data_IF_814243837809
#
_entry.id   IF_814243837809
#
_cell.length_a   1.000
_cell.length_b   1.000
_cell.length_c   1.000
_cell.angle_alpha   90.00
_cell.angle_beta   90.00
_cell.angle_gamma   90.00
#
_symmetry.space_group_name_H-M   'P 1'
#
loop_
_entity.id
_entity.type
_entity.pdbx_description
1 polymer ?
#
# COMPACT_ATOMS: atom_id res chain seq x y z
N UNK A 1 -1.27 15.61 19.00
CA UNK A 1 -0.06 14.62 19.73
C UNK A 1 -0.75 13.91 20.42
N UNK A 2 -1.14 12.77 20.27
CA UNK A 2 -1.43 11.93 21.30
C UNK A 2 -0.56 10.78 22.39
N UNK A 3 -0.72 10.97 23.11
CA UNK A 3 0.12 10.18 24.28
C UNK A 3 0.32 8.60 23.79
N UNK A 4 1.40 8.02 22.67
CA UNK A 4 1.41 6.58 22.96
C UNK A 4 2.57 5.78 23.77
N UNK A 5 3.23 7.14 24.51
CA UNK A 5 4.09 6.35 25.05
C UNK A 5 4.00 5.84 26.87
N UNK A 6 2.90 5.28 27.29
CA UNK A 6 2.61 5.11 28.36
C UNK A 6 2.60 3.48 28.60
N UNK A 7 1.60 2.86 27.88
CA UNK A 7 1.54 1.47 28.07
C UNK A 7 1.82 0.64 27.69
N UNK A 8 3.71 0.67 26.85
CA UNK A 8 4.32 -0.23 26.74
C UNK A 8 5.70 -0.58 27.73
N UNK A 9 5.71 0.37 28.38
CA UNK A 9 6.61 0.86 29.45
C UNK A 9 6.19 -0.29 30.27
N UNK A 10 4.56 -0.31 31.11
CA UNK A 10 3.99 -0.78 31.67
C UNK A 10 3.92 -2.02 31.68
N UNK A 11 3.42 -2.89 30.39
CA UNK A 11 3.87 -3.82 29.93
C UNK A 11 4.95 -4.86 30.12
N UNK A 12 6.07 -4.09 30.01
CA UNK A 12 7.25 -4.65 30.08
C UNK A 12 7.38 -4.87 31.45
N UNK A 13 7.22 -4.05 32.33
CA UNK A 13 7.45 -4.63 34.40
C UNK A 13 6.70 -5.66 34.47
N UNK A 14 5.40 -5.84 33.72
CA UNK A 14 4.51 -7.00 34.35
C UNK A 14 4.57 -8.03 33.78
N UNK A 15 5.14 -8.20 32.60
CA UNK A 15 6.22 -9.52 32.45
C UNK A 15 6.89 -10.04 33.06
N UNK A 16 7.75 -9.38 33.89
CA UNK A 16 8.89 -9.83 34.95
C UNK A 16 8.54 -10.52 35.87
N UNK A 17 7.06 -10.46 36.21
CA UNK A 17 6.76 -11.71 37.22
C UNK A 17 6.48 -12.67 36.47
N UNK A 18 5.55 -13.30 35.58
CA UNK A 18 5.13 -14.95 35.22
C UNK A 18 6.25 -15.26 34.73
N UNK A 19 6.06 -16.44 34.62
CA UNK A 19 7.12 -17.90 34.81
C UNK A 19 6.68 -17.88 32.64
N UNK A 20 7.91 -18.24 32.11
CA UNK A 20 8.42 -17.99 30.72
C UNK A 20 8.05 -19.38 30.22
N UNK A 21 7.53 -20.43 31.07
CA UNK A 21 7.36 -21.90 30.97
C UNK A 21 5.81 -21.93 30.86
N UNK A 22 4.81 -21.72 31.72
CA UNK A 22 3.72 -21.71 31.58
C UNK A 22 2.73 -20.64 32.52
N UNK A 23 3.16 -19.32 31.66
CA UNK A 23 2.78 -17.95 31.84
C UNK A 23 2.20 -17.55 33.34
N UNK A 24 2.28 -18.70 34.19
CA UNK A 24 1.80 -18.73 36.08
C UNK A 24 2.52 -17.22 36.75
N UNK A 25 1.91 -16.30 37.41
CA UNK A 25 2.47 -15.76 38.20
C UNK A 25 3.10 -15.79 39.31
N UNK A 26 2.91 -17.52 39.70
CA UNK A 26 3.40 -17.95 41.43
C UNK A 26 5.00 -18.07 40.75
N UNK A 27 6.26 -17.33 40.97
CA UNK A 27 7.58 -17.48 40.99
C UNK A 27 7.86 -16.42 41.80
N UNK A 28 9.02 -17.58 42.45
CA UNK A 28 9.90 -17.50 43.17
C UNK A 28 11.25 -16.62 43.49
N UNK A 29 12.40 -16.15 43.81
CA UNK A 29 13.33 -15.80 43.91
C UNK A 29 14.47 -17.12 44.17
N UNK A 30 15.05 -18.02 43.71
CA UNK A 30 15.87 -18.74 44.10
C UNK A 30 17.57 -18.93 43.72
N UNK A 31 17.94 -17.65 44.53
CA UNK A 31 19.34 -17.62 44.79
C UNK A 31 19.61 -17.03 43.14
N UNK A 32 21.27 -16.65 43.28
CA UNK A 32 21.92 -16.27 41.87
C UNK A 32 23.06 -16.99 41.51
N UNK A 33 22.96 -17.04 40.34
CA UNK A 33 24.32 -17.87 39.38
C UNK A 33 25.21 -16.93 38.35
N UNK A 34 26.24 -17.06 38.67
CA UNK A 34 27.32 -16.24 38.09
C UNK A 34 26.79 -14.51 37.47
N UNK A 35 26.36 -13.75 38.92
CA UNK A 35 25.87 -12.66 38.81
C UNK A 35 24.45 -12.56 38.07
N UNK A 36 23.65 -13.40 38.37
CA UNK A 36 22.25 -13.38 37.59
C UNK A 36 21.11 -14.51 39.06
N UNK A 37 20.39 -13.02 38.96
CA UNK A 37 19.57 -13.58 40.16
C UNK A 37 18.33 -14.54 39.07
N UNK A 38 18.52 -15.79 40.19
CA UNK A 38 17.24 -16.99 39.28
C UNK A 38 16.22 -17.22 39.89
N UNK A 39 14.91 -17.47 39.54
CA UNK A 39 13.62 -17.69 39.53
C UNK A 39 13.62 -18.95 39.94
N UNK A 40 12.14 -19.49 40.41
CA UNK A 40 11.72 -20.42 40.73
C UNK A 40 9.85 -20.64 40.38
N UNK A 41 9.53 -21.07 39.33
CA UNK A 41 7.79 -21.26 39.32
C UNK A 41 7.17 -22.54 40.25
N UNK A 42 6.84 -21.85 41.20
CA UNK A 42 5.80 -22.81 41.95
C UNK A 42 4.72 -23.54 41.27
N UNK A 43 4.59 -23.45 40.05
CA UNK A 43 3.24 -24.35 39.43
C UNK A 43 4.22 -25.58 38.60
N UNK A 44 5.18 -25.32 37.86
CA UNK A 44 5.68 -25.89 36.54
C UNK A 44 7.37 -26.74 37.42
N UNK A 45 7.70 -26.18 38.53
CA UNK A 45 8.52 -26.57 39.02
C UNK A 45 10.16 -25.74 38.43
N UNK A 46 9.99 -25.61 37.27
CA UNK A 46 11.21 -25.20 36.32
C UNK A 46 11.89 -23.64 36.74
N UNK A 47 13.60 -23.96 36.97
CA UNK A 47 14.26 -22.77 37.54
C UNK A 47 14.91 -21.93 35.64
N UNK A 48 14.60 -20.88 36.17
CA UNK A 48 14.60 -19.85 34.66
C UNK A 48 15.22 -18.45 35.40
N UNK A 49 16.29 -17.93 34.38
CA UNK A 49 16.48 -16.52 34.91
C UNK A 49 15.76 -15.66 33.63
N UNK A 50 15.17 -14.36 34.20
CA UNK A 50 14.76 -13.25 33.44
C UNK A 50 15.20 -12.68 31.66
N UNK A 51 16.85 -13.04 32.23
CA UNK A 51 17.77 -13.12 30.86
C UNK A 51 17.73 -14.20 30.04
N UNK A 52 16.85 -14.58 29.65
CA UNK A 52 16.45 -15.78 28.56
C UNK A 52 16.95 -15.51 26.91
N UNK A 53 17.45 -15.91 26.08
CA UNK A 53 17.32 -15.54 24.70
C UNK A 53 16.18 -15.56 24.29
N UNK A 54 14.99 -16.09 24.62
CA UNK A 54 13.41 -16.41 23.87
C UNK A 54 13.14 -15.36 24.73
N UNK A 55 13.25 -13.91 25.50
CA UNK A 55 12.90 -13.04 25.98
C UNK A 55 13.51 -12.33 25.11
N UNK A 56 14.49 -11.80 25.39
CA UNK A 56 15.77 -11.13 24.54
C UNK A 56 15.40 -10.92 23.51
N UNK A 57 15.23 -12.67 22.23
CA UNK A 57 14.72 -12.21 20.90
C UNK A 57 12.92 -11.22 20.67
N UNK A 58 12.43 -11.98 21.35
CA UNK A 58 11.05 -10.76 21.33
C UNK A 58 11.06 -9.81 21.33
N UNK A 59 11.94 -9.17 22.55
CA UNK A 59 12.42 -8.08 22.77
C UNK A 59 13.29 -7.37 22.04
N UNK A 60 13.97 -8.02 20.95
CA UNK A 60 14.63 -7.42 20.04
C UNK A 60 13.65 -7.33 18.44
N UNK A 61 12.94 -8.35 18.67
CA UNK A 61 11.55 -8.41 17.66
C UNK A 61 10.72 -7.56 17.35
N UNK A 62 10.44 -6.67 18.78
CA UNK A 62 9.75 -5.40 18.99
C UNK A 62 10.48 -4.12 18.19
N UNK A 63 11.59 -4.19 18.54
CA UNK A 63 12.34 -2.92 18.04
C UNK A 63 12.40 -3.10 16.66
N UNK A 64 12.57 -4.34 16.21
CA UNK A 64 12.54 -4.56 14.78
C UNK A 64 11.76 -3.65 14.12
N UNK A 65 10.32 -4.58 14.56
CA UNK A 65 8.64 -3.95 14.46
C UNK A 65 9.12 -2.58 13.94
N UNK A 66 9.26 -2.03 15.23
CA UNK A 66 9.32 -0.31 15.53
C UNK A 66 10.04 0.17 14.45
N UNK A 67 10.95 0.07 14.17
CA UNK A 67 11.55 0.49 12.88
C UNK A 67 11.23 0.16 11.67
N UNK A 68 10.83 -0.95 11.08
CA UNK A 68 10.12 -1.25 9.76
C UNK A 68 8.55 -0.44 9.88
N UNK A 69 7.79 -0.11 10.77
CA UNK A 69 6.83 0.66 10.78
C UNK A 69 6.28 2.27 11.32
N UNK A 70 7.53 2.15 12.48
CA UNK A 70 7.95 3.76 13.05
C UNK A 70 8.97 4.39 12.09
N UNK A 71 8.54 5.49 12.28
CA UNK A 71 9.69 6.95 11.50
C UNK A 71 10.57 7.62 12.08
N UNK A 72 11.40 6.07 12.80
CA UNK A 72 12.75 5.86 13.73
C UNK A 72 13.98 5.75 12.86
N UNK A 73 14.77 6.36 13.12
CA UNK A 73 16.62 5.89 12.62
C UNK A 73 16.93 5.20 13.71
N UNK A 74 18.00 3.93 13.05
CA UNK A 74 18.30 3.18 14.16
C UNK A 74 19.56 4.25 15.31
N UNK A 75 19.87 5.04 15.04
CA UNK A 75 20.17 5.92 16.14
C UNK A 75 19.20 6.13 17.15
N UNK A 76 18.09 6.61 16.12
CA UNK A 76 16.90 7.39 17.18
C UNK A 76 16.65 6.15 18.30
N UNK A 77 16.39 4.64 17.50
CA UNK A 77 16.05 3.70 18.23
C UNK A 77 17.10 3.27 19.14
N UNK A 78 18.27 3.34 19.06
CA UNK A 78 19.71 3.12 20.16
C UNK A 78 19.34 3.87 21.27
N UNK A 79 19.47 5.14 21.22
CA UNK A 79 19.01 6.08 22.51
C UNK A 79 17.69 5.38 23.11
N UNK A 80 16.89 5.23 22.34
CA UNK A 80 15.40 4.81 22.96
C UNK A 80 15.43 3.03 23.57
N UNK A 81 16.33 2.44 23.13
CA UNK A 81 16.18 0.99 23.69
C UNK A 81 17.53 0.41 24.35
N UNK A 82 18.62 1.92 24.65
CA UNK A 82 20.15 1.55 25.23
C UNK A 82 20.83 0.42 24.37
N UNK A 83 20.44 0.03 23.66
CA UNK A 83 21.76 -0.95 22.70
C UNK A 83 22.32 -0.01 21.53
N UNK A 84 23.46 -0.58 21.53
CA UNK A 84 23.92 -0.14 20.13
C UNK A 84 23.84 -0.23 18.77
N UNK A 85 24.02 1.34 17.78
CA UNK A 85 23.71 0.71 16.23
C UNK A 85 24.37 -0.02 15.98
N UNK A 86 25.37 -0.79 16.04
CA UNK A 86 25.74 -2.22 15.81
C UNK A 86 25.33 -3.13 16.04
N UNK A 87 24.86 -3.49 17.66
CA UNK A 87 23.97 -4.63 17.88
C UNK A 87 22.76 -4.21 17.10
N UNK A 88 21.81 -3.09 17.14
CA UNK A 88 20.61 -3.09 16.30
C UNK A 88 20.78 -3.58 14.85
N UNK A 89 22.09 -3.13 14.22
CA UNK A 89 22.43 -3.58 12.94
C UNK A 89 22.27 -4.72 12.32
N UNK A 90 23.21 -5.31 13.71
CA UNK A 90 23.50 -6.80 13.15
C UNK A 90 22.07 -8.02 13.42
N UNK A 91 21.20 -7.66 14.41
CA UNK A 91 20.06 -8.02 14.23
C UNK A 91 19.10 -7.96 13.60
N UNK A 92 19.15 -6.36 13.17
CA UNK A 92 17.89 -6.11 12.37
C UNK A 92 17.78 -6.61 10.88
N UNK A 93 19.14 -6.80 9.76
CA UNK A 93 19.84 -7.62 9.20
C UNK A 93 19.85 -8.74 9.01
N UNK A 94 19.53 -9.33 10.31
CA UNK A 94 19.85 -11.22 10.40
C UNK A 94 17.89 -11.29 10.12
N UNK A 95 16.98 -10.20 10.89
CA UNK A 95 15.59 -10.64 10.42
C UNK A 95 15.11 -9.76 9.29
N UNK A 96 15.76 -9.02 8.32
CA UNK A 96 15.35 -8.92 7.24
C UNK A 96 15.68 -10.21 5.84
N UNK A 97 16.57 -10.82 6.30
CA UNK A 97 17.43 -11.98 5.59
C UNK A 97 16.30 -12.81 5.08
N UNK A 98 15.36 -13.56 6.77
CA UNK A 98 14.78 -14.07 7.09
C UNK A 98 13.07 -13.48 6.28
N UNK A 99 12.76 -13.97 4.94
CA UNK A 99 11.64 -13.36 4.46
C UNK A 99 9.92 -13.64 5.92
N UNK A 100 9.10 -13.18 6.29
CA UNK A 100 7.92 -13.19 6.30
C UNK A 100 7.17 -14.20 5.92
N UNK A 101 6.81 -15.55 6.39
CA UNK A 101 5.86 -15.72 5.50
C UNK A 101 4.47 -15.61 5.42
N UNK A 102 4.32 -15.45 4.05
CA UNK A 102 2.81 -14.92 3.87
C UNK A 102 1.43 -15.87 4.41
N UNK A 103 0.46 -15.16 4.63
CA UNK A 103 -0.88 -15.69 5.01
C UNK A 103 -1.45 -14.59 4.35
N UNK A 104 -2.25 -15.41 3.15
CA UNK A 104 -3.76 -14.97 2.64
C UNK A 104 -4.54 -15.07 3.63
N UNK A 105 -5.54 -13.74 4.23
CA UNK A 105 -6.50 -14.17 4.43
C UNK A 105 -8.27 -14.63 3.89
N UNK A 106 -8.50 -16.01 3.64
CA UNK A 106 -9.49 -16.65 2.55
C UNK A 106 -10.55 -15.32 3.05
N UNK A 107 -11.10 -15.30 1.95
CA UNK A 107 -12.41 -14.67 1.90
C UNK A 107 -13.61 -15.32 0.37
N UNK A 108 -14.31 -15.30 0.02
CA UNK A 108 -15.57 -16.19 -0.60
C UNK A 108 -14.90 -15.01 -1.79
N UNK A 109 -15.48 -13.63 -1.68
CA UNK A 109 -15.05 -12.88 -2.41
C UNK A 109 -14.56 -11.45 -2.02
N UNK A 110 -14.10 -11.04 -2.83
CA UNK A 110 -13.23 -9.73 -2.67
C UNK A 110 -13.39 -8.20 -3.58
N UNK A 111 -13.38 -7.00 -3.16
CA UNK A 111 -13.35 -5.76 -3.82
C UNK A 111 -12.01 -5.63 -4.07
N UNK A 112 -11.03 -5.86 -4.75
CA UNK A 112 -9.49 -5.78 -5.31
C UNK A 112 -9.11 -4.51 -5.38
N UNK A 113 -8.54 -4.14 -4.92
CA UNK A 113 -7.51 -2.46 -5.60
C UNK A 113 -6.42 -3.43 -6.05
N UNK A 114 -5.88 -2.33 -7.27
CA UNK A 114 -4.79 -2.96 -7.76
C UNK A 114 -3.89 -1.69 -8.17
N UNK A 115 -2.59 -1.43 -7.53
CA UNK A 115 -1.76 -0.43 -7.83
C UNK A 115 -0.56 -0.56 -7.78
N UNK A 116 0.42 0.48 -8.27
CA UNK A 116 1.56 0.19 -8.25
C UNK A 116 2.78 1.67 -7.56
N UNK A 117 3.71 1.16 -7.29
CA UNK A 117 4.72 2.13 -6.43
C UNK A 117 5.97 1.92 -6.98
N UNK A 118 6.63 3.01 -7.29
CA UNK A 118 8.07 3.00 -8.16
C UNK A 118 9.02 3.59 -6.97
N UNK A 119 10.27 2.69 -6.94
CA UNK A 119 11.17 2.52 -6.01
C UNK A 119 12.26 3.34 -6.64
N UNK A 120 13.33 4.14 -6.22
CA UNK A 120 14.86 4.36 -6.97
C UNK A 120 15.11 2.80 -7.47
N UNK A 121 15.99 2.76 -8.21
CA UNK A 121 16.56 1.46 -8.83
C UNK A 121 15.30 0.87 -9.51
N UNK A 122 14.50 1.58 -9.94
CA UNK A 122 13.52 1.13 -11.24
C UNK A 122 12.95 -0.53 -10.35
N UNK A 123 13.12 -0.49 -9.12
CA UNK A 123 12.01 -1.03 -8.03
C UNK A 123 10.59 -0.95 -8.58
N UNK A 124 9.61 -1.95 -8.95
CA UNK A 124 8.58 -1.30 -8.85
C UNK A 124 7.23 -2.19 -7.59
N UNK A 125 6.86 -2.07 -6.96
CA UNK A 125 5.99 -2.70 -6.23
C UNK A 125 4.50 -2.52 -6.86
N UNK A 126 4.11 -3.76 -6.97
CA UNK A 126 2.22 -3.77 -7.55
C UNK A 126 1.98 -4.78 -6.31
N UNK A 127 0.88 -3.88 -6.00
CA UNK A 127 0.01 -4.22 -4.55
C UNK A 127 -1.52 -4.72 -4.93
N UNK A 128 -2.19 -5.81 -4.50
CA UNK A 128 -3.37 -6.26 -4.50
C UNK A 128 -3.86 -6.58 -3.21
N UNK A 129 -5.19 -5.17 -2.88
CA UNK A 129 -5.34 -5.34 -1.49
C UNK A 129 -7.15 -5.70 -1.36
N UNK A 130 -7.30 -6.32 -0.60
CA UNK A 130 -8.56 -6.11 -0.40
C UNK A 130 -9.32 -5.09 0.35
N UNK A 131 -9.97 -4.47 -0.31
CA UNK A 131 -10.68 -2.87 0.04
C UNK A 131 -11.54 -3.23 1.70
N UNK A 132 -12.37 -4.37 1.56
CA UNK A 132 -13.44 -4.36 2.89
C UNK A 132 -12.60 -4.83 4.39
N UNK A 133 -11.33 -5.92 4.39
CA UNK A 133 -10.31 -6.15 5.00
C UNK A 133 -9.11 -5.05 5.10
N UNK A 134 -9.37 -4.17 4.22
CA UNK A 134 -7.81 -3.32 3.94
C UNK A 134 -6.91 -3.91 4.33
N UNK A 135 -6.59 -5.34 3.78
CA UNK A 135 -5.62 -6.17 4.21
C UNK A 135 -4.92 -6.44 2.31
N UNK A 136 -3.45 -6.74 2.24
CA UNK A 136 -2.77 -6.96 1.42
C UNK A 136 -3.07 -8.23 1.09
N UNK A 137 -3.59 -9.05 -0.24
CA UNK A 137 -3.73 -10.14 -0.53
C UNK A 137 -2.61 -10.91 -1.16
N UNK A 138 -2.32 -10.45 -1.91
CA UNK A 138 -0.93 -10.84 -2.74
C UNK A 138 -0.33 -9.30 -2.92
N UNK A 139 1.00 -9.03 -3.02
CA UNK A 139 2.29 -8.22 -3.92
C UNK A 139 3.13 -8.98 -4.68
N UNK A 140 3.62 -8.10 -5.48
CA UNK A 140 4.54 -8.28 -6.95
C UNK A 140 5.95 -7.39 -7.05
N UNK A 141 6.86 -7.53 -6.62
CA UNK A 141 8.63 -6.61 -6.96
C UNK A 141 8.91 -7.24 -8.04
N UNK A 142 8.75 -6.23 -8.77
CA UNK A 142 9.50 -6.76 -10.35
C UNK A 142 9.93 -5.27 -10.86
N UNK A 143 10.59 -5.08 -12.22
CA UNK A 143 11.39 -4.38 -12.20
C UNK A 143 10.51 -3.41 -13.92
N UNK A 144 9.32 -3.92 -13.82
CA UNK A 144 8.36 -3.37 -14.69
C UNK A 144 6.87 -4.05 -14.89
N UNK A 145 5.90 -3.07 -14.85
CA UNK A 145 4.79 -3.54 -15.23
C UNK A 145 4.59 -4.40 -15.87
N UNK A 146 4.42 -5.35 -16.15
CA UNK A 146 3.72 -6.39 -17.59
C UNK A 146 2.63 -7.52 -17.15
N UNK A 147 1.77 -7.11 -18.41
CA UNK A 147 0.39 -7.54 -18.28
C UNK A 147 0.66 -9.06 -18.03
N UNK A 148 1.15 -10.07 -18.19
CA UNK A 148 1.47 -11.47 -18.01
C UNK A 148 1.87 -11.79 -16.50
N UNK A 149 3.06 -10.67 -16.00
CA UNK A 149 2.81 -10.83 -14.32
C UNK A 149 1.51 -10.69 -14.06
N UNK A 150 0.87 -9.63 -14.23
CA UNK A 150 -0.46 -9.00 -13.71
C UNK A 150 -1.47 -10.52 -13.26
N UNK A 151 -1.79 -11.02 -15.03
CA UNK A 151 -2.55 -12.29 -15.36
C UNK A 151 -2.16 -13.50 -14.17
N UNK A 152 -0.52 -13.68 -13.88
CA UNK A 152 -0.41 -14.55 -13.20
C UNK A 152 -0.63 -14.16 -11.60
N UNK A 153 -0.84 -13.05 -10.94
CA UNK A 153 -0.96 -13.04 -9.93
C UNK A 153 -2.31 -12.71 -9.56
N UNK A 154 -3.30 -12.84 -10.29
CA UNK A 154 -4.50 -12.52 -10.36
C UNK A 154 -5.12 -14.04 -10.26
N UNK A 155 -4.28 -15.02 -11.42
CA UNK A 155 -4.31 -16.61 -11.26
C UNK A 155 -3.97 -17.20 -10.06
N UNK A 156 -2.92 -16.77 -9.61
CA UNK A 156 -2.43 -17.27 -8.60
C UNK A 156 -3.36 -16.90 -7.03
N UNK A 157 -4.25 -15.62 -7.29
CA UNK A 157 -5.25 -15.50 -5.97
C UNK A 157 -6.26 -16.74 -6.15
N UNK A 158 -6.48 -16.75 -7.45
CA UNK A 158 -7.97 -17.73 -7.66
C UNK A 158 -7.89 -19.03 -7.18
N UNK A 159 -6.39 -18.98 -7.70
CA UNK A 159 -5.65 -20.95 -7.56
C UNK A 159 -5.76 -21.03 -5.70
N UNK A 160 -6.01 -19.79 -4.92
CA UNK A 160 -6.67 -19.61 -3.38
C UNK A 160 -7.64 -19.53 -3.08
N UNK A 161 -8.98 -19.92 -4.19
CA UNK A 161 -10.01 -19.82 -3.69
C UNK A 161 -10.65 -18.62 -3.29
N UNK A 162 -10.06 -17.05 -4.25
CA UNK A 162 -10.40 -16.05 -3.85
C UNK A 162 -11.01 -15.87 -5.15
N UNK A 163 -12.54 -15.56 -4.93
CA UNK A 163 -13.20 -15.34 -6.22
C UNK A 163 -13.19 -13.36 -6.29
N UNK A 164 -12.46 -13.08 -6.94
CA UNK A 164 -12.42 -11.71 -7.29
C UNK A 164 -14.18 -11.06 -7.75
N UNK A 165 -14.45 -10.61 -6.99
CA UNK A 165 -15.79 -9.62 -7.75
C UNK A 165 -15.89 -8.40 -8.43
N UNK A 166 -14.85 -7.31 -7.85
CA UNK A 166 -14.27 -6.53 -8.75
C UNK A 166 -13.03 -5.80 -8.61
N UNK A 167 -12.31 -4.72 -9.44
CA UNK A 167 -10.85 -4.37 -9.37
C UNK A 167 -11.29 -2.97 -9.40
N UNK A 168 -10.63 -2.28 -8.69
CA UNK A 168 -10.32 -0.88 -8.83
C UNK A 168 -8.67 -0.79 -9.12
N UNK A 169 -8.68 0.32 -10.33
CA UNK A 169 -7.15 0.45 -10.49
C UNK A 169 -6.78 1.89 -11.31
N UNK A 170 -5.78 2.08 -11.42
CA UNK A 170 -4.95 3.61 -12.13
C UNK A 170 -5.93 3.42 -13.68
N UNK A 171 -6.03 2.30 -14.00
CA UNK A 171 -6.54 2.15 -15.87
C UNK A 171 -5.16 2.13 -16.33
N UNK A 172 -3.92 1.86 -16.14
CA UNK A 172 -2.58 1.54 -16.77
C UNK A 172 -3.23 0.00 -17.62
N UNK A 173 -2.71 0.10 -19.16
CA UNK A 173 -3.13 -0.77 -20.10
C UNK A 173 -3.00 -2.10 -20.17
N UNK A 174 -1.62 -2.65 -19.32
CA UNK A 174 -1.73 -3.73 -18.99
C UNK A 174 -2.08 -3.88 -17.68
N UNK A 175 -2.75 -3.53 -16.64
CA UNK A 175 -3.47 -3.84 -15.79
C UNK A 175 -4.82 -4.42 -16.08
N UNK A 176 -5.57 -3.39 -16.79
CA UNK A 176 -6.99 -3.56 -17.59
C UNK A 176 -7.18 -4.49 -18.65
N UNK A 177 -6.00 -4.85 -19.71
CA UNK A 177 -6.06 -6.48 -20.17
C UNK A 177 -6.14 -7.72 -19.34
N UNK A 178 -4.98 -7.12 -18.19
CA UNK A 178 -4.92 -8.56 -17.54
C UNK A 178 -5.96 -8.60 -17.04
N UNK A 179 -6.35 -7.97 -16.42
CA UNK A 179 -7.79 -8.17 -15.48
C UNK A 179 -9.30 -8.73 -16.59
N UNK A 180 -9.65 -8.41 -17.77
CA UNK A 180 -10.52 -8.57 -18.89
C UNK A 180 -10.33 -9.59 -19.28
N UNK A 181 -8.45 -10.27 -19.34
CA UNK A 181 -8.18 -11.74 -19.38
C UNK A 181 -8.43 -12.70 -18.11
N UNK A 182 -7.92 -12.12 -17.33
CA UNK A 182 -7.79 -13.18 -16.16
C UNK A 182 -9.02 -13.39 -15.32
N UNK A 183 -10.04 -12.30 -14.85
CA UNK A 183 -11.23 -12.31 -14.11
C UNK A 183 -12.33 -11.18 -15.36
N UNK A 184 -12.35 -12.12 -16.42
CA UNK A 184 -13.41 -12.00 -17.17
C UNK A 184 -15.08 -11.23 -16.52
N UNK A 185 -15.42 -11.46 -15.18
CA UNK A 185 -16.15 -11.54 -14.53
C UNK A 185 -16.54 -10.15 -13.45
N UNK A 186 -15.30 -9.78 -13.29
CA UNK A 186 -14.82 -9.04 -12.48
C UNK A 186 -15.36 -7.77 -13.02
N UNK A 187 -16.10 -6.70 -12.03
CA UNK A 187 -16.69 -5.27 -12.12
C UNK A 187 -15.49 -4.82 -12.31
N UNK A 188 -15.01 -3.71 -13.47
CA UNK A 188 -13.66 -2.64 -13.72
C UNK A 188 -14.18 -1.32 -12.87
N UNK A 189 -13.82 -0.79 -12.38
CA UNK A 189 -13.71 0.55 -12.08
C UNK A 189 -12.08 0.63 -11.97
N UNK A 190 -12.34 2.27 -12.76
CA UNK A 190 -11.40 3.00 -12.76
C UNK A 190 -11.12 3.76 -11.54
N UNK A 191 -10.18 4.01 -11.21
CA UNK A 191 -9.57 5.31 -9.80
C UNK A 191 -10.06 6.65 -10.50
N UNK A 192 -11.24 7.36 -9.75
CA UNK A 192 -11.16 8.27 -9.83
C UNK A 192 -10.19 9.74 -9.87
N UNK A 193 -9.89 9.80 -8.74
CA UNK A 193 -8.74 10.38 -8.15
C UNK A 193 -7.35 10.36 -9.19
N UNK A 194 -7.35 8.89 -9.92
CA UNK A 194 -5.79 9.03 -10.69
C UNK A 194 -6.41 9.76 -12.27
N UNK A 195 -7.63 9.70 -12.25
CA UNK A 195 -8.52 10.28 -13.60
C UNK A 195 -8.39 11.65 -13.89
N UNK A 196 -8.90 12.11 -12.59
CA UNK A 196 -9.06 13.72 -12.25
C UNK A 196 -7.10 14.20 -12.34
N UNK A 197 -6.55 13.56 -11.42
CA UNK A 197 -5.05 14.20 -11.35
C UNK A 197 -4.47 14.21 -12.75
N UNK A 198 -4.44 13.10 -13.81
CA UNK A 198 -3.59 13.21 -14.67
C UNK A 198 -4.14 14.32 -15.83
N UNK A 199 -5.84 14.40 -15.82
CA UNK A 199 -6.58 14.92 -16.31
C UNK A 199 -5.62 16.40 -16.62
N UNK A 200 -5.66 16.97 -14.96
CA UNK A 200 -5.29 18.18 -14.45
C UNK A 200 -3.53 18.20 -14.60
N UNK A 201 -3.04 17.45 -14.52
CA UNK A 201 -1.86 17.85 -14.64
C UNK A 201 -1.44 18.26 -16.20
N UNK A 202 -2.35 17.88 -16.87
CA UNK A 202 -2.06 17.88 -18.20
C UNK A 202 -2.40 18.99 -18.98
N UNK A 203 -3.95 19.39 -18.38
CA UNK A 203 -4.66 20.86 -18.41
C UNK A 203 -3.88 21.86 -17.97
N UNK A 204 -3.29 21.48 -16.84
CA UNK A 204 -2.42 22.97 -16.22
C UNK A 204 -3.23 23.67 -15.30
N UNK A 205 -2.97 24.47 -14.33
CA UNK A 205 -3.60 25.15 -13.36
C UNK A 205 -4.29 25.97 -13.88
N UNK A 206 -3.74 27.01 -14.79
CA UNK A 206 -4.02 28.22 -15.39
C UNK A 206 -4.19 27.77 -16.98
N UNK A 207 -5.09 27.15 -17.38
CA UNK A 207 -5.41 26.87 -19.30
C UNK A 207 -5.86 28.28 -19.73
N UNK A 208 -4.74 28.90 -20.64
CA UNK A 208 -4.97 29.86 -21.63
C UNK A 208 -6.34 29.95 -22.56
N UNK A 209 -6.67 28.94 -22.91
CA UNK A 209 -8.12 28.37 -23.96
C UNK A 209 -9.39 28.31 -23.21
N UNK A 210 -10.14 28.41 -23.89
CA UNK A 210 -11.53 28.26 -23.43
C UNK A 210 -12.03 26.81 -23.67
N UNK A 211 -11.14 26.09 -24.56
CA UNK A 211 -11.62 24.33 -24.36
C UNK A 211 -10.82 24.02 -23.06
N UNK A 212 -9.43 24.55 -22.48
CA UNK A 212 -8.93 24.12 -21.25
C UNK A 212 -9.62 24.56 -20.36
N UNK A 213 -9.94 25.63 -20.65
CA UNK A 213 -10.78 26.52 -19.16
C UNK A 213 -11.80 25.66 -18.77
N UNK A 214 -12.77 25.34 -19.75
CA UNK A 214 -14.18 24.84 -20.04
C UNK A 214 -13.57 22.77 -20.06
N UNK A 215 -13.10 22.20 -20.15
CA UNK A 215 -12.79 21.01 -19.52
C UNK A 215 -12.13 20.81 -18.10
N UNK A 216 -11.41 21.46 -17.94
CA UNK A 216 -11.04 21.77 -16.37
C UNK A 216 -11.76 22.07 -15.63
N UNK A 217 -12.88 22.93 -15.49
CA UNK A 217 -14.49 22.47 -15.02
C UNK A 217 -14.80 21.53 -14.72
N UNK A 218 -15.04 20.87 -16.15
CA UNK A 218 -16.33 19.40 -15.87
C UNK A 218 -15.23 18.28 -15.13
N UNK A 219 -13.45 18.47 -15.31
CA UNK A 219 -12.71 17.43 -14.70
C UNK A 219 -12.88 17.43 -13.10
N UNK A 220 -12.37 18.70 -12.68
CA UNK A 220 -13.11 19.19 -10.87
C UNK A 220 -14.07 19.01 -10.80
N UNK A 221 -15.21 18.01 -11.63
CA UNK A 221 -16.32 17.74 -11.33
C UNK A 221 -16.44 15.72 -10.58
N UNK A 222 -15.53 15.56 -11.32
CA UNK A 222 -15.36 13.83 -11.70
C UNK A 222 -15.62 13.65 -9.48
N UNK A 223 -15.13 13.88 -9.03
CA UNK A 223 -14.70 13.47 -7.61
C UNK A 223 -16.11 13.92 -6.94
N UNK A 224 -16.94 14.83 -7.03
CA UNK A 224 -17.98 14.99 -6.62
C UNK A 224 -19.96 14.20 -7.27
N UNK A 225 -19.36 13.27 -8.35
CA UNK A 225 -20.26 12.63 -8.64
C UNK A 225 -20.56 11.49 -7.64
N UNK A 226 -22.17 11.07 -7.38
CA UNK A 226 -22.67 9.99 -6.52
C UNK A 226 -23.60 9.65 -6.90
N UNK A 227 -24.72 10.01 -7.85
CA UNK A 227 -25.48 9.51 -8.57
C UNK A 227 -25.54 9.09 -10.02
N UNK A 228 -26.68 8.50 -10.64
CA UNK A 228 -26.69 7.84 -12.18
C UNK A 228 -26.87 9.15 -12.51
N UNK A 229 -27.60 10.22 -11.96
CA UNK A 229 -28.13 11.25 -12.50
C UNK A 229 -26.80 12.33 -12.59
N UNK A 230 -26.24 12.44 -11.44
CA UNK A 230 -24.30 13.27 -12.12
C UNK A 230 -23.84 12.45 -13.19
N UNK A 231 -23.98 11.55 -13.06
CA UNK A 231 -23.17 10.56 -13.87
C UNK A 231 -23.29 11.05 -15.31
N UNK A 232 -24.79 10.85 -15.88
CA UNK A 232 -25.51 10.73 -17.19
C UNK A 232 -25.05 11.96 -17.47
N UNK A 233 -25.85 13.55 -16.38
CA UNK A 233 -24.92 14.90 -16.98
C UNK A 233 -23.49 15.41 -17.04
N UNK A 234 -22.98 14.58 -16.38
CA UNK A 234 -21.27 14.75 -16.96
C UNK A 234 -20.71 14.49 -18.19
N UNK A 235 -21.37 13.00 -18.45
CA UNK A 235 -21.13 12.35 -20.07
C UNK A 235 -21.60 13.35 -21.13
N UNK A 236 -23.30 13.87 -20.51
CA UNK A 236 -23.23 14.59 -21.82
C UNK A 236 -22.83 15.91 -21.83
N UNK A 237 -22.86 16.68 -20.64
CA UNK A 237 -21.62 17.89 -21.02
C UNK A 237 -19.93 17.40 -21.39
N UNK A 238 -19.67 16.36 -21.32
CA UNK A 238 -18.34 15.67 -21.58
C UNK A 238 -18.29 15.49 -23.44
N UNK A 239 -19.81 14.81 -24.10
CA UNK A 239 -20.04 15.12 -24.99
C UNK A 239 -20.44 16.03 -25.82
N UNK A 240 -20.90 16.70 -25.27
CA UNK A 240 -21.46 18.66 -25.69
C UNK A 240 -19.51 19.33 -25.88
N UNK A 241 -19.10 18.93 -24.89
CA UNK A 241 -17.51 20.14 -25.37
C UNK A 241 -16.90 19.20 -26.30
N UNK A 242 -16.99 18.04 -26.27
CA UNK A 242 -16.15 17.46 -27.64
C UNK A 242 -16.77 17.70 -29.33
N UNK A 243 -17.71 18.37 -29.02
CA UNK A 243 -18.22 19.05 -30.68
C UNK A 243 -18.28 20.41 -30.22
N UNK A 244 -18.04 20.70 -29.54
CA UNK A 244 -17.97 21.94 -29.44
C UNK A 244 -16.68 22.39 -29.76
N UNK A 245 -15.44 21.51 -29.46
CA UNK A 245 -13.93 21.75 -29.68
C UNK A 245 -13.47 20.48 -30.68
N UNK A 246 -14.03 19.80 -31.45
CA UNK A 246 -13.62 19.04 -32.04
C UNK A 246 -12.72 19.31 -33.27
N UNK A 247 -12.43 20.55 -34.03
CA UNK A 247 -11.69 20.96 -34.78
C UNK A 247 -10.64 21.02 -34.28
N UNK A 248 -10.35 21.81 -32.93
CA UNK A 248 -9.82 22.55 -31.86
C UNK A 248 -8.19 21.38 -31.63
N UNK A 249 -9.30 20.21 -30.79
CA UNK A 249 -8.33 19.00 -30.44
C UNK A 249 -7.74 18.27 -31.64
N UNK A 250 -8.45 18.72 -32.74
CA UNK A 250 -7.59 17.97 -33.88
C UNK A 250 -6.43 18.81 -34.94
N UNK A 251 -6.14 20.01 -34.34
CA UNK A 251 -5.19 20.91 -34.66
C UNK A 251 -3.96 20.44 -35.07
N UNK A 252 -3.42 20.09 -36.20
CA UNK A 252 -1.87 20.12 -35.93
C UNK A 252 -0.93 20.89 -37.03
N UNK A 253 0.38 21.45 -35.99
CA UNK A 253 1.58 21.89 -36.56
C UNK A 253 2.90 20.72 -36.74
N UNK A 254 3.05 21.85 -38.08
CA UNK A 254 3.95 20.82 -38.33
C UNK A 254 5.28 21.63 -38.10
N UNK A 255 6.38 20.89 -37.36
CA UNK A 255 7.23 21.37 -36.92
C UNK A 255 8.65 22.06 -38.28
N UNK A 256 9.75 23.02 -37.87
CA UNK A 256 10.40 22.89 -39.33
C UNK A 256 11.21 21.58 -39.45
N UNK A 257 10.97 20.85 -38.76
CA UNK A 257 11.89 19.65 -38.83
C UNK A 257 11.09 18.58 -39.75
N UNK A 258 9.67 18.88 -40.34
CA UNK A 258 8.52 18.01 -40.64
C UNK A 258 7.87 17.27 -39.80
N UNK A 259 8.22 17.32 -39.15
CA UNK A 259 7.19 16.10 -38.08
C UNK A 259 6.14 17.25 -37.69
N UNK A 260 4.80 15.88 -37.47
CA UNK A 260 3.06 16.08 -37.05
C UNK A 260 3.07 16.38 -35.94
N UNK A 261 2.66 17.05 -35.29
CA UNK A 261 1.79 16.82 -33.83
C UNK A 261 0.65 17.45 -33.87
N UNK A 262 -0.13 17.04 -32.73
CA UNK A 262 -0.98 17.80 -32.51
C UNK A 262 -0.76 18.79 -31.97
N UNK A 263 -1.77 20.24 -31.86
CA UNK A 263 -1.09 21.81 -31.77
C UNK A 263 -1.68 21.87 -30.00
N UNK A 264 -2.27 21.20 -29.68
CA UNK A 264 -3.15 21.04 -28.60
C UNK A 264 -3.35 19.46 -28.17
N UNK A 265 -2.08 18.81 -27.74
CA UNK A 265 -2.11 17.82 -27.28
C UNK A 265 -2.07 17.34 -25.95
N UNK A 266 -1.82 17.94 -24.63
CA UNK A 266 -2.59 18.26 -23.60
C UNK A 266 -3.72 18.07 -23.07
N UNK A 267 -4.64 18.84 -24.13
CA UNK A 267 -6.00 19.16 -23.93
C UNK A 267 -6.71 17.97 -24.83
N UNK A 268 -6.15 17.60 -25.68
CA UNK A 268 -6.67 15.88 -26.50
C UNK A 268 -6.06 15.29 -25.40
N UNK A 269 -4.95 14.83 -24.81
CA UNK A 269 -4.74 13.56 -24.26
C UNK A 269 -5.86 13.58 -22.43
N UNK A 270 -6.13 15.07 -21.92
CA UNK A 270 -7.03 15.00 -20.78
C UNK A 270 -8.55 14.31 -21.23
N UNK A 271 -9.03 15.14 -22.36
CA UNK A 271 -10.48 14.63 -23.00
C UNK A 271 -10.51 12.83 -23.50
N UNK A 272 -9.39 12.71 -24.02
CA UNK A 272 -9.53 11.27 -24.11
C UNK A 272 -8.77 9.84 -23.28
N UNK A 273 -8.07 10.63 -22.33
CA UNK A 273 -8.48 10.16 -21.56
C UNK A 273 -9.58 9.94 -20.09
N UNK A 274 -9.90 10.93 -20.20
CA UNK A 274 -11.52 10.94 -19.23
C UNK A 274 -12.63 10.19 -20.40
N UNK A 275 -12.97 10.45 -21.48
CA UNK A 275 -13.46 9.68 -22.28
C UNK A 275 -13.61 8.72 -22.61
N UNK A 276 -12.54 7.58 -22.39
CA UNK A 276 -11.91 6.26 -22.20
C UNK A 276 -12.28 5.32 -21.12
N UNK A 277 -12.04 6.21 -20.41
CA UNK A 277 -12.54 5.98 -18.82
C UNK A 277 -14.26 5.55 -18.71
N UNK A 278 -14.70 6.47 -19.13
CA UNK A 278 -16.44 6.56 -19.17
C UNK A 278 -17.10 4.99 -18.44
N UNK A 279 -16.74 4.40 -19.55
CA UNK A 279 -17.57 2.76 -19.53
C UNK A 279 -17.18 2.44 -18.21
N UNK A 280 -15.95 2.27 -17.27
CA UNK A 280 -15.72 2.17 -15.86
C UNK A 280 -15.47 2.69 -14.62
N UNK A 281 -15.79 3.98 -15.24
CA UNK A 281 -15.20 4.88 -14.12
C UNK A 281 -16.70 5.22 -13.28
N UNK A 282 -18.01 4.77 -13.08
CA UNK A 282 -19.24 5.03 -12.22
C UNK A 282 -19.65 3.65 -11.39
N UNK A 283 -19.07 2.81 -12.04
CA UNK A 283 -19.49 1.26 -11.54
C UNK A 283 -19.56 1.22 -10.13
N UNK A 284 -18.83 1.81 -9.21
CA UNK A 284 -19.63 2.00 -7.54
C UNK A 284 -21.13 2.50 -7.37
N UNK A 285 -21.53 3.27 -8.49
CA UNK A 285 -22.99 4.05 -8.18
C UNK A 285 -23.95 2.87 -7.95
N UNK A 286 -23.48 1.75 -8.82
CA UNK A 286 -24.63 0.36 -8.95
C UNK A 286 -24.20 -0.70 -7.96
N UNK A 287 -22.59 -0.37 -7.29
CA UNK A 287 -22.30 -1.28 -6.48
C UNK A 287 -21.43 -0.60 -5.20
N UNK A 288 -22.15 -0.36 -4.48
CA UNK A 288 -21.47 0.47 -3.27
C UNK A 288 -20.40 0.61 -2.57
N UNK A 289 -20.03 -0.94 -2.63
CA UNK A 289 -19.09 -1.44 -1.66
C UNK A 289 -17.55 -1.72 -2.86
N UNK A 290 -18.26 -1.36 -4.00
CA UNK A 290 -17.00 -0.96 -4.75
C UNK A 290 -16.52 0.31 -4.33
N UNK A 291 -14.44 0.27 -4.05
CA UNK A 291 -14.29 1.43 -3.58
C UNK A 291 -13.69 2.27 -5.02
N UNK A 292 -13.94 3.52 -5.11
CA UNK A 292 -14.34 4.20 -6.53
C UNK A 292 -12.79 5.21 -6.33
N UNK A 293 -11.80 4.68 -5.23
CA UNK A 293 -10.35 5.46 -6.08
C UNK A 293 -9.13 4.47 -5.39
N UNK A 294 -8.22 4.27 -5.34
CA UNK A 294 -6.81 3.51 -5.14
C UNK A 294 -6.38 4.43 -3.91
N UNK A 295 -7.07 5.48 -2.73
CA UNK A 295 -5.73 6.36 -2.05
C UNK A 295 -6.09 5.24 -1.34
N UNK A 296 -6.84 4.44 -0.60
CA UNK A 296 -6.19 3.90 0.22
C UNK A 296 -5.02 2.97 0.17
N UNK A 297 -4.35 2.74 -1.22
CA UNK A 297 -3.04 1.72 -1.54
C UNK A 297 -1.91 3.23 -1.74
N UNK A 298 -2.44 4.48 -1.83
CA UNK A 298 -1.40 5.50 -2.37
C UNK A 298 -0.95 5.85 -0.72
N UNK A 299 -1.85 6.37 0.37
CA UNK A 299 -1.36 6.27 1.69
C UNK A 299 -0.13 5.32 1.84
N UNK A 300 -0.60 3.97 1.90
CA UNK A 300 -0.05 2.83 2.03
C UNK A 300 1.57 3.19 1.31
N UNK A 301 1.74 3.44 0.41
CA UNK A 301 2.79 3.94 -0.48
C UNK A 301 3.56 4.98 -0.14
N UNK A 302 2.74 6.03 0.22
CA UNK A 302 3.43 7.83 1.01
C UNK A 302 4.30 6.88 1.86
N UNK A 303 3.28 6.23 3.31
CA UNK A 303 4.07 5.82 3.82
C UNK A 303 5.39 4.78 3.92
N UNK A 304 5.06 4.08 2.99
CA UNK A 304 6.59 3.19 2.97
C UNK A 304 7.71 3.87 1.88
N UNK A 305 7.08 4.80 1.38
CA UNK A 305 8.15 5.57 0.33
C UNK A 305 8.82 6.54 1.47
N UNK A 306 7.91 7.29 2.52
CA UNK A 306 8.90 7.86 3.57
C UNK A 306 9.62 7.15 4.68
N UNK A 307 9.39 5.84 4.66
CA UNK A 307 10.04 5.01 5.57
C UNK A 307 11.98 4.44 4.42
N UNK A 308 11.35 4.49 3.12
CA UNK A 308 12.45 4.11 2.40
C UNK A 308 13.51 5.30 2.40
N UNK A 309 13.03 6.45 2.37
CA UNK A 309 13.89 7.35 2.44
C UNK A 309 14.63 7.71 3.83
N UNK A 310 14.05 7.31 4.61
CA UNK A 310 14.68 7.31 6.13
C UNK A 310 15.92 5.88 6.30
N UNK A 311 15.90 5.05 5.23
CA UNK A 311 16.87 3.90 5.23
C UNK A 311 17.71 3.88 3.79
N UNK A 312 18.13 4.97 4.25
CA UNK A 312 19.33 4.94 2.47
C UNK A 312 20.63 4.61 2.64
N UNK A 313 21.04 4.02 1.93
CA UNK A 313 21.89 3.56 1.95
C UNK A 313 22.08 2.38 2.27
N UNK A 314 21.18 1.09 2.56
CA UNK A 314 20.48 0.09 2.24
C UNK A 314 20.97 -0.50 0.85
N UNK A 315 21.73 -1.78 0.71
CA UNK A 315 21.31 -2.59 -0.50
C UNK A 315 20.03 -2.69 -1.38
N UNK A 316 19.60 -3.20 -2.45
CA UNK A 316 18.40 -3.00 -2.87
C UNK A 316 17.83 -4.66 -2.42
N UNK A 317 18.80 -5.51 -1.84
CA UNK A 317 18.22 -6.93 -1.49
C UNK A 317 17.68 -6.26 -0.13
N UNK A 318 17.94 -5.70 0.65
CA UNK A 318 17.62 -5.61 2.24
C UNK A 318 16.48 -4.00 1.81
N UNK A 319 16.16 -3.33 1.34
CA UNK A 319 15.04 -2.84 0.65
C UNK A 319 13.82 -3.62 0.05
N UNK A 320 14.12 -4.58 -0.74
CA UNK A 320 13.14 -5.55 -1.27
C UNK A 320 12.77 -6.37 0.16
N UNK A 321 13.54 -6.99 1.04
CA UNK A 321 13.45 -7.64 2.03
C UNK A 321 12.81 -6.93 3.09
N UNK A 322 13.24 -5.33 3.12
CA UNK A 322 12.31 -4.16 3.93
C UNK A 322 10.70 -4.17 3.55
N UNK A 323 10.57 -4.09 2.34
CA UNK A 323 9.10 -3.91 2.05
C UNK A 323 8.67 -5.60 2.35
N UNK A 324 8.90 -6.47 2.17
CA UNK A 324 8.33 -7.78 2.43
C UNK A 324 7.66 -7.66 3.97
N UNK A 325 8.73 -7.35 4.91
CA UNK A 325 8.55 -6.78 6.28
C UNK A 325 7.39 -5.86 6.57
N UNK A 326 7.52 -4.65 6.02
CA UNK A 326 6.30 -3.51 5.89
C UNK A 326 5.30 -4.13 5.61
N UNK A 327 4.85 -4.91 4.45
CA UNK A 327 3.39 -5.48 4.31
C UNK A 327 3.22 -6.57 4.97
N UNK A 328 3.92 -7.27 5.65
CA UNK A 328 3.56 -8.05 6.48
C UNK A 328 3.05 -7.54 7.89
N UNK A 329 3.76 -6.90 8.39
CA UNK A 329 3.46 -5.93 9.88
C UNK A 329 2.20 -5.11 9.68
N UNK A 330 1.95 -4.32 8.69
CA UNK A 330 0.85 -4.03 7.85
C UNK A 330 -0.70 -4.67 8.39
N UNK A 331 -0.50 -5.80 7.49
CA UNK A 331 -1.34 -6.89 7.80
C UNK A 331 -1.38 -7.27 9.09
N UNK A 332 -0.93 -7.79 10.18
CA UNK A 332 -0.83 -7.92 11.40
C UNK A 332 -1.60 -6.97 11.94
N UNK A 333 -0.79 -5.50 11.81
CA UNK A 333 -1.95 -4.23 12.60
C UNK A 333 -3.23 -4.43 12.42
N UNK A 334 -3.73 -4.79 10.99
CA UNK A 334 -5.56 -4.89 10.63
C UNK A 334 -5.92 -5.69 11.29
N UNK A 335 -5.33 -6.85 11.37
CA UNK A 335 -5.45 -8.21 12.15
C UNK A 335 -5.38 -8.05 13.77
N UNK A 336 -5.32 -6.88 14.61
CA UNK A 336 -5.11 -6.46 15.65
C UNK A 336 -6.51 -5.31 16.03
N UNK A 337 -6.49 -4.52 14.90
CA UNK A 337 -7.17 -3.23 15.37
C UNK A 337 -9.16 -4.04 15.04
N UNK A 338 -9.16 -5.01 14.93
CA UNK A 338 -10.26 -5.69 14.99
C UNK A 338 -11.00 -6.26 15.77
N UNK A 339 -10.37 -6.25 17.02
CA UNK A 339 -10.59 -6.65 18.11
C UNK A 339 -11.28 -5.70 19.27
#
# INVERSE_FOLDING_TARGET
MKRVSSNYFFMAKIRRSRCPHCDNLNVISWGAQSGHQRYKCKSCNKVFTFRRKDISEKNRFVWFEWWVLGKQTIEQISAMSGYSVRQLKRWFYKYLENAPTWSVRRRDSVNLLIDGTWFPNKLCLVVYRDNCIKATLFYRLTDKEREWEIIKDLETLKSMEIRIASVTSDGEANIIRAVKYACPHAVRQRCLAHIERECLAWITQHPKSSAGITLRRLICQISHIKTHNDSRWWVMELNKWHKEYEEFIKERTISPTGERSYTHENIRKAYLHAYRAVPDMFKFIDYPEIPKTTNALESCFGHLNDHMRLHRGQSIEHHIDFVKWYLYFRNEEQKKGKK
#
